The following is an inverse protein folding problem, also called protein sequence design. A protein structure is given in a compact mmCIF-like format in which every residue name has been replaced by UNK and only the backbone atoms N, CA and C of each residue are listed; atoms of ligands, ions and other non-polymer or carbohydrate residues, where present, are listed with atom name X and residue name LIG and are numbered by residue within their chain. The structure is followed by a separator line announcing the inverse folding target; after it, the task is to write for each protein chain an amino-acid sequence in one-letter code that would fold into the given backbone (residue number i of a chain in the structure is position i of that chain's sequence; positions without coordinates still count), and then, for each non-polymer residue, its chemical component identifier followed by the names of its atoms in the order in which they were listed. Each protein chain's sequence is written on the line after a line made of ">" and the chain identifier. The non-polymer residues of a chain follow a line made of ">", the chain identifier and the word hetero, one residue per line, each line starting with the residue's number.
data_IF_756966337136
#
_entry.id   IF_756966337136
#
_cell.length_a   1.000
_cell.length_b   1.000
_cell.length_c   1.000
_cell.angle_alpha   90.00
_cell.angle_beta   90.00
_cell.angle_gamma   90.00
#
_symmetry.space_group_name_H-M   'P 1'
#
loop_
_entity.id
_entity.type
_entity.pdbx_description
1 polymer ?
#
# COMPACT_ATOMS: atom_id res chain seq x y z
N UNK A 1 12.69 6.17 7.37
CA UNK A 1 11.34 5.06 6.61
C UNK A 1 10.16 5.67 6.86
N UNK A 2 9.04 5.95 5.77
CA UNK A 2 7.58 6.41 6.15
C UNK A 2 7.18 5.01 6.26
N UNK A 3 5.55 5.58 7.20
CA UNK A 3 4.83 4.35 7.13
C UNK A 3 3.82 4.52 6.66
N UNK A 4 3.25 3.71 5.92
CA UNK A 4 1.57 3.69 5.38
C UNK A 4 0.78 4.28 6.78
N UNK A 5 -0.04 5.05 6.07
CA UNK A 5 -1.20 5.69 7.18
C UNK A 5 -2.21 5.73 7.25
N UNK A 6 -2.43 5.97 5.52
CA UNK A 6 -3.97 5.67 4.81
C UNK A 6 -4.18 5.55 3.19
N UNK A 7 -5.41 5.27 2.66
CA UNK A 7 -5.35 4.79 1.22
C UNK A 7 -6.23 5.81 0.82
N UNK A 8 -5.98 5.46 -0.80
CA UNK A 8 -7.40 6.05 -1.34
C UNK A 8 -7.49 5.24 -2.61
N UNK A 9 -9.01 4.87 -2.57
CA UNK A 9 -9.58 3.84 -3.23
C UNK A 9 -10.07 4.41 -4.08
N UNK A 10 -10.96 3.64 -5.70
CA UNK A 10 -11.59 4.04 -6.37
C UNK A 10 -12.79 3.76 -6.45
N UNK A 11 -13.86 4.09 -7.00
CA UNK A 11 -15.02 4.27 -7.01
C UNK A 11 -15.67 2.70 -6.62
N UNK A 12 -15.07 1.31 -7.31
CA UNK A 12 -15.08 0.23 -6.65
C UNK A 12 -14.14 -0.75 -5.37
N UNK A 13 -13.94 0.18 -5.19
CA UNK A 13 -13.12 -0.04 -3.78
C UNK A 13 -11.79 -0.38 -3.96
N UNK A 14 -11.48 -0.63 -5.36
CA UNK A 14 -9.51 -0.66 -5.79
C UNK A 14 -8.33 0.07 -5.33
N UNK A 15 -7.34 -0.24 -4.41
CA UNK A 15 -6.64 0.73 -4.00
C UNK A 15 -5.55 0.92 -5.06
N UNK A 16 -6.12 2.85 -5.23
CA UNK A 16 -5.19 3.23 -6.16
C UNK A 16 -3.82 4.17 -5.62
N UNK A 17 -3.97 4.37 -4.63
CA UNK A 17 -2.77 5.42 -3.63
C UNK A 17 -2.43 5.17 -1.93
N UNK A 18 -1.40 5.12 -1.73
CA UNK A 18 -0.64 4.80 -0.36
C UNK A 18 -0.68 6.51 0.13
N UNK A 19 -1.04 6.81 1.50
CA UNK A 19 -0.67 7.73 2.45
C UNK A 19 0.06 7.42 3.11
N UNK A 20 1.74 7.86 3.48
CA UNK A 20 3.00 7.96 3.92
C UNK A 20 2.11 9.06 5.52
N UNK A 21 2.91 8.38 6.75
CA UNK A 21 3.09 9.68 7.56
C UNK A 21 3.96 10.79 7.88
N UNK A 22 5.01 10.51 6.02
CA UNK A 22 5.34 12.51 5.94
C UNK A 22 4.32 13.21 5.16
N UNK A 23 3.03 12.76 4.89
CA UNK A 23 2.11 13.27 4.22
C UNK A 23 2.17 13.17 2.68
N UNK A 24 3.02 12.45 2.12
CA UNK A 24 2.77 11.78 0.74
C UNK A 24 2.18 11.11 -0.01
N UNK A 25 1.65 11.30 -0.99
CA UNK A 25 0.69 10.15 -1.82
C UNK A 25 1.44 9.90 -2.75
N UNK A 26 1.35 8.37 -2.64
CA UNK A 26 2.31 7.78 -3.61
C UNK A 26 0.98 7.02 -4.63
N UNK A 27 1.42 6.87 -5.71
CA UNK A 27 0.60 5.94 -6.62
C UNK A 27 0.74 4.02 -6.22
N UNK A 28 -0.54 3.59 -6.64
CA UNK A 28 0.08 1.73 -6.43
C UNK A 28 1.38 1.25 -6.73
N UNK A 29 1.78 1.38 -7.99
CA UNK A 29 2.94 1.03 -8.56
C UNK A 29 4.11 0.95 -8.28
N UNK A 30 4.24 2.97 -7.52
CA UNK A 30 5.32 3.48 -6.97
C UNK A 30 5.40 2.53 -5.40
N UNK A 31 4.05 2.18 -4.78
CA UNK A 31 4.42 1.76 -3.37
C UNK A 31 4.44 0.25 -3.43
N UNK A 32 4.67 -0.22 -4.30
CA UNK A 32 5.29 -1.53 -5.06
C UNK A 32 6.85 -1.52 -4.99
N UNK A 33 7.17 -0.55 -5.58
CA UNK A 33 8.84 -0.51 -5.55
C UNK A 33 9.37 -0.32 -4.76
N UNK A 34 8.61 0.79 -4.01
CA UNK A 34 9.27 1.37 -2.75
C UNK A 34 9.27 0.45 -1.55
N UNK A 35 8.13 -0.37 -1.24
CA UNK A 35 7.90 -1.47 -0.40
C UNK A 35 9.09 -2.74 -0.58
N UNK A 36 9.18 -2.92 -2.42
CA UNK A 36 10.29 -3.64 -2.26
C UNK A 36 11.56 -3.92 -1.79
N UNK A 37 11.81 -2.02 -2.05
CA UNK A 37 13.28 -1.28 -1.64
C UNK A 37 13.36 -1.36 -0.10
N UNK A 38 12.71 -1.57 0.85
CA UNK A 38 12.69 -1.43 1.82
C UNK A 38 12.29 -0.19 2.17
N UNK A 39 11.65 1.28 1.32
CA UNK A 39 11.78 2.58 1.47
C UNK A 39 10.66 3.03 2.27
N UNK A 40 9.18 2.18 2.24
CA UNK A 40 7.92 2.65 2.83
C UNK A 40 7.82 1.20 3.90
N UNK A 41 7.39 1.24 5.09
CA UNK A 41 7.08 0.00 5.96
C UNK A 41 5.41 0.42 6.22
N UNK A 42 4.66 -1.02 6.53
CA UNK A 42 3.84 -1.43 6.87
C UNK A 42 2.88 -1.90 5.54
N UNK A 43 3.58 -2.14 4.28
CA UNK A 43 2.96 -2.88 3.52
C UNK A 43 4.55 -3.42 2.86
N UNK A 44 4.32 -4.75 2.40
CA UNK A 44 5.14 -5.57 1.12
C UNK A 44 4.88 -6.12 -0.06
N UNK A 45 5.97 -5.86 -0.67
CA UNK A 45 5.56 -7.18 -1.91
C UNK A 45 5.92 -8.00 -2.04
N UNK A 46 4.38 -9.06 -2.18
CA UNK A 46 4.56 -10.13 -2.47
C UNK A 46 4.59 -10.59 -3.91
N UNK A 47 4.98 -12.02 -4.26
CA UNK A 47 3.96 -12.65 -5.41
C UNK A 47 2.74 -13.72 -4.91
N UNK A 48 1.72 -13.00 -6.11
CA UNK A 48 0.41 -13.80 -5.77
C UNK A 48 0.57 -14.91 -6.52
N UNK A 49 -0.91 -16.18 -6.29
CA UNK A 49 -1.02 -16.76 -7.02
C UNK A 49 -0.32 -16.92 -8.30
N UNK A 50 -0.73 -16.36 -9.20
CA UNK A 50 -0.57 -16.13 -10.48
C UNK A 50 1.13 -15.24 -10.74
N UNK A 51 1.77 -15.51 -10.12
CA UNK A 51 3.48 -15.05 -10.22
C UNK A 51 3.48 -12.95 -10.11
N UNK A 52 1.92 -12.37 -9.75
CA UNK A 52 2.27 -11.06 -9.90
C UNK A 52 2.94 -10.97 -8.71
N UNK A 53 3.36 -9.65 -8.79
CA UNK A 53 4.18 -8.83 -7.66
C UNK A 53 2.72 -8.22 -6.99
N UNK A 54 2.06 -8.21 -5.99
CA UNK A 54 1.09 -7.30 -5.22
C UNK A 54 1.54 -7.05 -4.05
N UNK A 55 0.73 -5.89 -3.34
CA UNK A 55 1.15 -5.31 -2.28
C UNK A 55 -0.11 -6.07 -1.59
N UNK A 56 0.60 -6.25 0.03
CA UNK A 56 0.04 -6.67 1.69
C UNK A 56 -0.03 -6.10 2.60
N UNK A 57 -0.47 -5.94 3.63
CA UNK A 57 -0.35 -5.04 4.86
C UNK A 57 0.91 -6.27 5.51
N UNK A 58 1.77 -5.49 5.98
CA UNK A 58 2.58 -6.38 6.64
C UNK A 58 2.37 -7.09 8.27
N UNK A 59 1.35 -6.58 9.05
CA UNK A 59 0.90 -7.34 10.26
C UNK A 59 -0.62 -7.20 10.08
N UNK A 60 -0.77 -6.64 9.53
CA UNK A 60 -2.50 -6.87 9.46
C UNK A 60 -3.36 -8.09 8.68
N UNK A 61 -4.22 -8.74 8.29
CA UNK A 61 -5.12 -9.40 7.72
C UNK A 61 -5.40 -8.81 6.11
N UNK A 62 -6.04 -7.67 6.24
CA UNK A 62 -6.36 -7.23 4.98
C UNK A 62 -5.96 -5.29 5.56
N UNK A 63 -6.31 -4.51 4.48
CA UNK A 63 -6.11 -3.11 4.29
C UNK A 63 -7.49 -2.05 4.61
N UNK A 64 -8.00 -3.16 5.52
CA UNK A 64 -9.45 -2.13 5.52
C UNK A 64 -9.75 -1.70 7.21
N UNK A 65 -8.44 -1.71 7.86
CA UNK A 65 -8.47 -0.98 8.92
C UNK A 65 -7.45 0.35 8.74
N UNK A 66 -7.34 0.84 7.60
CA UNK A 66 -6.82 1.93 6.66
C UNK A 66 -7.84 2.82 6.67
N UNK A 67 -7.51 4.18 7.59
CA UNK A 67 -8.70 5.33 6.79
C UNK A 67 -8.65 5.31 5.07
N UNK A 68 -9.76 5.59 4.73
CA UNK A 68 -9.83 5.48 3.19
C UNK A 68 -9.76 7.00 3.44
N UNK A 69 -9.08 7.91 2.42
CA UNK A 69 -9.08 9.51 2.41
C UNK A 69 -10.16 10.00 0.94
N UNK A 70 -10.63 9.17 0.19
CA UNK A 70 -11.77 9.56 -1.02
C UNK A 70 -12.22 8.01 -1.32
#
# INVERSE_FOLDING_TARGET
>A
METVVALHRNHVGEIISFVTSGGRIISYQKALMEAANGVIKGVQAIEDYDGNLVLSPELEPSFDHYPDLF
#
